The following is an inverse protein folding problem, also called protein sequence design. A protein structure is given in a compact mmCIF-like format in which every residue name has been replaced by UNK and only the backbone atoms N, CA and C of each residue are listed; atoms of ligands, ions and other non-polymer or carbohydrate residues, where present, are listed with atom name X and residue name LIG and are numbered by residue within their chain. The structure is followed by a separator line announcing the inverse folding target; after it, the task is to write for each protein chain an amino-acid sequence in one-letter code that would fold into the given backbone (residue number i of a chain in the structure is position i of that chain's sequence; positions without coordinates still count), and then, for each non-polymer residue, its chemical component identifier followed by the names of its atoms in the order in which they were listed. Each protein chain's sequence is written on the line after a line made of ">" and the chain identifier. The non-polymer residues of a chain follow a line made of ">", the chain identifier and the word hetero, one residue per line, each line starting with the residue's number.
data_IF_253747944317
#
_entry.id   IF_253747944317
#
_cell.length_a   1.000
_cell.length_b   1.000
_cell.length_c   1.000
_cell.angle_alpha   90.00
_cell.angle_beta   90.00
_cell.angle_gamma   90.00
#
_symmetry.space_group_name_H-M   'P 1'
#
loop_
_entity.id
_entity.type
_entity.pdbx_description
1 polymer ?
#
# COMPACT_ATOMS: atom_id res chain seq x y z
N UNK A 1 -3.70 -13.98 10.44
CA UNK A 1 -3.09 -13.00 9.50
C UNK A 1 -3.95 -13.05 7.93
N UNK A 2 -4.27 -11.84 7.40
CA UNK A 2 -4.92 -11.91 6.36
C UNK A 2 -3.74 -11.80 5.11
N UNK A 3 -4.15 -13.06 3.98
CA UNK A 3 -3.33 -12.99 2.67
C UNK A 3 -3.99 -12.21 1.49
N UNK A 4 -2.90 -11.21 0.55
CA UNK A 4 -3.90 -10.80 -0.36
C UNK A 4 -2.99 -10.42 -1.13
N UNK A 5 -2.58 -9.27 -1.92
CA UNK A 5 -2.11 -8.56 -3.12
C UNK A 5 -2.12 -6.94 -2.74
N UNK A 6 -0.70 -6.50 -2.23
CA UNK A 6 -0.61 -4.65 -2.88
C UNK A 6 -0.30 -4.74 -4.41
N UNK A 7 -0.72 -3.89 -5.31
CA UNK A 7 -0.69 -3.39 -6.51
C UNK A 7 -0.34 -1.62 -6.10
N UNK A 8 0.98 -2.05 -6.86
CA UNK A 8 1.76 -0.38 -6.85
C UNK A 8 1.36 0.42 -8.68
N UNK A 9 1.27 2.12 -8.20
CA UNK A 9 1.13 2.36 -9.19
C UNK A 9 2.26 3.56 -9.36
N UNK A 10 2.46 4.15 -10.69
CA UNK A 10 3.45 5.11 -11.10
C UNK A 10 4.96 5.25 -10.40
N UNK A 11 4.94 6.07 -9.61
CA UNK A 11 6.41 6.20 -8.56
C UNK A 11 6.31 5.03 -7.70
N UNK A 12 4.92 4.62 -7.18
CA UNK A 12 5.07 3.33 -5.71
C UNK A 12 5.84 2.38 -6.47
N UNK A 13 5.18 2.18 -8.33
CA UNK A 13 5.59 0.80 -8.70
C UNK A 13 7.49 0.67 -9.28
N UNK A 14 7.88 1.80 -9.15
CA UNK A 14 8.85 2.02 -9.70
C UNK A 14 9.76 2.35 -8.62
N UNK A 15 9.28 2.39 -7.43
CA UNK A 15 10.29 2.35 -6.11
C UNK A 15 10.36 1.01 -5.63
N UNK A 16 9.08 0.36 -5.62
CA UNK A 16 8.84 -1.14 -5.37
C UNK A 16 9.49 -1.94 -6.13
N UNK A 17 10.02 -1.99 -7.69
CA UNK A 17 10.58 -2.32 -8.88
C UNK A 17 9.41 -3.65 -9.06
N UNK A 18 8.54 -4.00 -8.47
CA UNK A 18 7.17 -4.67 -8.92
C UNK A 18 6.01 -4.17 -9.23
N UNK A 19 4.90 -4.79 -10.09
CA UNK A 19 3.33 -4.29 -10.16
C UNK A 19 2.77 -4.57 -8.93
N UNK A 20 3.01 -5.69 -8.71
CA UNK A 20 1.92 -6.43 -7.81
C UNK A 20 3.03 -7.23 -6.84
N UNK A 21 2.53 -7.46 -5.31
CA UNK A 21 3.17 -8.65 -4.74
C UNK A 21 2.33 -9.11 -3.83
N UNK A 22 2.81 -9.89 -3.19
CA UNK A 22 1.92 -10.77 -2.07
C UNK A 22 1.82 -10.17 -0.99
N UNK A 23 1.12 -9.99 -0.21
CA UNK A 23 1.38 -9.70 1.42
C UNK A 23 0.49 -10.65 2.50
N UNK A 24 0.98 -10.55 3.62
CA UNK A 24 0.59 -11.32 4.94
C UNK A 24 0.57 -10.04 6.15
N UNK A 25 -0.39 -9.51 6.51
CA UNK A 25 -0.87 -8.36 7.48
C UNK A 25 -1.96 -8.70 7.94
N UNK A 26 -2.36 -8.02 9.23
CA UNK A 26 -3.57 -7.67 9.54
C UNK A 26 -4.40 -6.57 9.15
N UNK A 27 -3.47 -5.32 9.47
CA UNK A 27 -3.63 -4.00 9.58
C UNK A 27 -2.95 -3.59 7.98
N UNK A 28 -3.53 -2.72 7.53
CA UNK A 28 -2.64 -1.64 6.20
C UNK A 28 -1.26 -1.33 6.93
N UNK A 29 -1.60 -0.70 8.26
CA UNK A 29 -0.33 -0.24 8.75
C UNK A 29 0.73 -1.14 8.97
N UNK A 30 -0.02 -2.47 9.56
CA UNK A 30 1.42 -3.38 9.15
C UNK A 30 2.16 -3.45 8.09
N UNK A 31 1.02 -3.89 6.86
CA UNK A 31 1.67 -3.98 5.81
C UNK A 31 2.74 -2.83 5.04
N UNK A 32 2.20 -1.62 5.78
CA UNK A 32 3.22 -0.14 5.23
C UNK A 32 4.42 -0.60 5.78
N UNK A 33 4.39 -1.15 7.17
CA UNK A 33 5.34 -1.48 7.74
C UNK A 33 6.38 -2.68 6.54
N UNK A 34 5.93 -3.81 6.23
CA UNK A 34 6.47 -4.58 5.76
C UNK A 34 7.17 -4.60 4.60
N UNK A 35 6.35 -3.87 3.57
CA UNK A 35 6.15 -3.68 1.99
C UNK A 35 7.82 -1.88 2.42
N UNK A 36 7.91 -1.40 3.43
CA UNK A 36 8.90 -0.94 2.92
C UNK A 36 9.93 -0.64 3.96
N UNK A 37 10.22 -1.47 4.21
CA UNK A 37 10.84 -2.68 4.73
C UNK A 37 12.44 -2.87 3.94
N UNK A 38 13.61 -2.41 4.31
CA UNK A 38 14.64 -2.17 3.19
C UNK A 38 14.56 -1.44 1.80
N UNK A 39 13.67 -0.42 1.75
CA UNK A 39 13.11 -0.08 0.85
C UNK A 39 12.95 1.46 0.79
N UNK A 40 13.69 1.86 1.17
CA UNK A 40 13.96 3.18 1.26
C UNK A 40 13.41 3.97 0.14
N UNK A 41 13.09 4.32 -0.74
CA UNK A 41 12.73 4.62 -1.91
C UNK A 41 11.29 4.56 -1.67
N UNK A 42 10.51 2.93 -1.68
CA UNK A 42 9.57 3.05 -1.75
C UNK A 42 8.33 3.85 -0.15
N UNK A 43 9.50 3.63 0.62
CA UNK A 43 9.14 4.30 1.91
C UNK A 43 9.17 5.72 1.49
N UNK A 44 9.77 6.20 1.19
CA UNK A 44 9.63 7.78 1.19
C UNK A 44 8.41 8.18 -0.32
N UNK A 45 7.90 6.98 -1.17
CA UNK A 45 7.04 7.55 -2.02
C UNK A 45 5.53 7.50 -1.39
N UNK A 46 5.33 6.21 0.11
CA UNK A 46 4.41 5.93 0.84
C UNK A 46 3.58 6.86 1.12
N UNK A 47 4.70 8.04 1.50
CA UNK A 47 4.15 8.92 2.59
C UNK A 47 3.06 9.83 2.02
N UNK A 48 3.16 9.97 0.45
CA UNK A 48 2.68 10.64 -0.08
C UNK A 48 1.50 9.91 -1.05
N UNK A 49 1.23 8.66 -0.55
CA UNK A 49 0.35 8.07 -1.66
C UNK A 49 -1.05 8.02 -0.72
N UNK A 50 -1.95 7.66 -1.63
CA UNK A 50 -3.47 7.05 -1.35
C UNK A 50 -3.51 5.62 -1.56
N UNK A 51 -4.31 5.12 -0.32
CA UNK A 51 -4.45 3.55 -0.48
C UNK A 51 -6.11 3.39 -1.05
N UNK A 52 -6.59 2.48 -1.30
CA UNK A 52 -7.68 2.22 -1.70
C UNK A 52 -7.34 0.43 -1.24
N UNK A 53 -8.50 -0.20 -0.50
CA UNK A 53 -8.70 -1.94 -0.11
C UNK A 53 -10.01 -1.91 -0.62
N UNK A 54 -9.66 -2.64 -1.51
CA UNK A 54 -10.74 -3.44 -2.57
C UNK A 54 -11.50 -2.68 -3.10
N UNK A 55 -10.77 -1.21 -3.51
CA UNK A 55 -11.54 -0.33 -4.27
C UNK A 55 -12.26 0.74 -3.63
N UNK A 56 -11.80 0.64 -2.14
CA UNK A 56 -12.86 1.70 -0.74
C UNK A 56 -11.55 2.44 -0.98
N UNK A 57 -11.70 3.88 -0.79
CA UNK A 57 -10.64 4.23 0.22
C UNK A 57 -10.50 4.98 0.86
N UNK A 58 -9.17 4.57 1.85
CA UNK A 58 -9.31 4.56 2.81
C UNK A 58 -8.81 5.57 3.71
N UNK A 59 -8.73 6.72 2.92
CA UNK A 59 -8.75 8.25 3.45
C UNK A 59 -7.93 8.26 4.59
N UNK A 60 -8.81 9.13 5.98
CA UNK A 60 -7.88 9.80 6.86
C UNK A 60 -7.85 8.42 8.09
N UNK A 61 -8.52 7.52 7.97
CA UNK A 61 -8.32 6.73 8.76
C UNK A 61 -7.08 6.26 9.13
N UNK A 62 -6.98 5.71 10.16
CA UNK A 62 -5.49 5.46 11.19
C UNK A 62 -4.98 4.09 10.41
N UNK A 63 -4.14 3.90 9.71
CA UNK A 63 -3.81 2.20 9.23
C UNK A 63 -3.92 1.08 10.05
N UNK A 64 -3.51 1.71 11.22
CA UNK A 64 -3.66 0.63 12.04
C UNK A 64 -5.22 0.52 12.60
N UNK A 65 -5.52 0.99 12.29
CA UNK A 65 -7.16 0.74 12.21
C UNK A 65 -7.75 -0.02 11.20
N UNK A 66 -7.33 -0.19 10.34
CA UNK A 66 -7.83 -0.51 9.04
C UNK A 66 -7.35 -2.16 8.77
N UNK A 67 -8.73 -2.89 8.93
CA UNK A 67 -8.24 -4.43 9.06
C UNK A 67 -8.37 -4.96 7.63
N UNK A 68 -7.53 -5.92 6.97
CA UNK A 68 -7.43 -6.45 6.10
C UNK A 68 -8.17 -7.69 5.89
N UNK A 69 -9.18 -7.93 5.25
CA UNK A 69 -9.62 -9.18 4.38
C UNK A 69 -8.80 -10.17 3.89
N UNK A 70 -8.49 -11.63 4.01
CA UNK A 70 -8.04 -12.44 3.23
C UNK A 70 -8.96 -12.18 1.88
N UNK A 71 -7.44 -12.25 0.99
CA UNK A 71 -7.88 -11.95 -0.25
C UNK A 71 -8.08 -10.21 -0.91
N UNK A 72 -7.97 -9.56 0.14
CA UNK A 72 -8.07 -8.14 0.00
C UNK A 72 -6.99 -7.88 -0.94
N UNK A 73 -7.22 -6.79 -1.92
CA UNK A 73 -6.41 -5.82 -2.80
C UNK A 73 -6.36 -4.76 -2.54
N UNK A 74 -4.58 -4.00 -2.22
CA UNK A 74 -4.27 -3.00 -1.71
C UNK A 74 -3.83 -2.46 -2.41
N UNK A 75 -4.05 -1.05 -3.37
CA UNK A 75 -3.50 0.02 -4.13
C UNK A 75 -2.83 1.24 -3.46
N UNK A 76 -1.92 1.05 -3.99
CA UNK A 76 -0.90 2.25 -3.72
C UNK A 76 -0.73 3.19 -4.89
N UNK A 77 -1.46 4.33 -4.48
CA UNK A 77 -1.42 5.22 -5.83
C UNK A 77 -0.60 6.31 -5.15
N UNK A 78 0.31 7.22 -5.85
CA UNK A 78 0.76 8.35 -5.37
C UNK A 78 -0.05 9.57 -5.85
N UNK A 79 0.31 10.53 -5.71
CA UNK A 79 -0.50 12.14 -6.34
C UNK A 79 -0.04 12.32 -7.74
N UNK A 80 -1.03 12.50 -8.60
CA UNK A 80 -0.61 12.67 -10.24
C UNK A 80 0.41 14.32 -10.10
N UNK A 81 0.70 13.78 -11.31
CA UNK A 81 2.15 15.07 -11.63
C UNK A 81 0.77 16.03 -11.93
N UNK A 82 1.09 17.17 -11.30
CA UNK A 82 0.31 18.66 -11.62
C UNK A 82 -1.07 18.50 -11.41
N UNK A 83 -1.54 17.47 -10.64
CA UNK A 83 -2.71 17.28 -10.22
C UNK A 83 -2.46 18.12 -8.06
#
# INVERSE_FOLDING_TARGET
>A
MATGKVRYWAAAKEAAGVAEEPFEAVTLGELMTKITQNRSDLARVVRRCSFLVDGSPVGKRPHGEVILADGATVEVLPPFAGG
#
